data_IF_149858142242
#
_entry.id   IF_149858142242
#
_cell.length_a   1.000
_cell.length_b   1.000
_cell.length_c   1.000
_cell.angle_alpha   90.00
_cell.angle_beta   90.00
_cell.angle_gamma   90.00
#
_symmetry.space_group_name_H-M   'P 1'
#
loop_
_entity.id
_entity.type
_entity.pdbx_description
1 polymer ?
#
# COMPACT_ATOMS: atom_id res chain seq x y z
N UNK A 1 -131.27 26.58 -102.48
CA UNK A 1 -130.43 26.08 -100.70
C UNK A 1 -128.77 26.23 -101.16
N UNK A 2 -128.54 25.16 -102.67
CA UNK A 2 -127.04 25.48 -102.39
C UNK A 2 -125.81 26.82 -102.59
N UNK A 3 -126.60 27.73 -102.69
CA UNK A 3 -125.78 29.12 -102.52
C UNK A 3 -125.62 29.57 -101.26
N UNK A 4 -126.74 29.71 -100.13
CA UNK A 4 -126.94 29.27 -99.19
C UNK A 4 -125.88 28.98 -97.92
N UNK A 5 -125.69 27.79 -98.39
CA UNK A 5 -124.90 26.77 -97.99
C UNK A 5 -123.17 27.27 -98.42
N UNK A 6 -122.67 27.58 -99.29
CA UNK A 6 -121.72 27.77 -99.68
C UNK A 6 -120.93 29.23 -99.35
N UNK A 7 -122.42 30.14 -99.21
CA UNK A 7 -121.76 31.48 -98.53
C UNK A 7 -121.64 31.16 -97.04
N UNK A 8 -122.32 30.23 -96.24
CA UNK A 8 -122.14 29.62 -95.01
C UNK A 8 -120.70 28.82 -95.14
N UNK A 9 -120.45 27.99 -95.42
CA UNK A 9 -119.30 27.67 -95.39
C UNK A 9 -118.05 28.09 -96.12
N UNK A 10 -117.86 29.38 -96.85
CA UNK A 10 -117.03 30.53 -96.63
C UNK A 10 -116.76 31.35 -95.73
N UNK A 11 -118.24 32.00 -95.33
CA UNK A 11 -118.06 32.38 -93.72
C UNK A 11 -117.26 31.50 -92.75
N UNK A 12 -117.32 30.18 -92.56
CA UNK A 12 -116.80 29.23 -91.49
C UNK A 12 -115.57 28.94 -91.88
N UNK A 13 -114.87 28.85 -93.21
CA UNK A 13 -113.48 29.01 -93.39
C UNK A 13 -113.02 30.04 -92.86
N UNK A 14 -113.21 31.77 -93.15
CA UNK A 14 -112.85 32.43 -92.95
C UNK A 14 -112.72 32.85 -91.28
N UNK A 15 -113.67 32.43 -90.19
CA UNK A 15 -113.79 32.69 -89.16
C UNK A 15 -112.74 31.42 -88.69
N UNK A 16 -112.72 30.16 -88.90
CA UNK A 16 -111.54 28.96 -89.07
C UNK A 16 -110.50 29.12 -89.16
N UNK A 17 -109.88 30.46 -90.63
CA UNK A 17 -108.59 30.83 -90.97
C UNK A 17 -108.56 32.17 -89.98
N UNK A 18 -108.97 32.75 -89.32
CA UNK A 18 -109.00 33.74 -87.97
C UNK A 18 -108.75 33.19 -86.86
N UNK A 19 -109.15 32.44 -86.42
CA UNK A 19 -108.49 31.32 -85.47
C UNK A 19 -107.42 30.56 -85.82
N UNK A 20 -107.40 30.22 -86.30
CA UNK A 20 -105.46 29.77 -86.97
C UNK A 20 -104.85 30.72 -87.33
N UNK A 21 -104.73 32.07 -87.45
CA UNK A 21 -104.05 33.27 -87.66
C UNK A 21 -103.91 33.75 -85.89
N UNK A 22 -105.18 33.52 -84.84
CA UNK A 22 -105.06 33.82 -83.60
C UNK A 22 -104.00 33.08 -82.93
N UNK A 23 -104.38 31.37 -83.14
CA UNK A 23 -103.72 30.88 -82.25
C UNK A 23 -102.24 30.41 -82.61
N UNK A 24 -101.82 30.64 -84.19
CA UNK A 24 -100.40 30.70 -84.55
C UNK A 24 -99.78 31.28 -83.71
N UNK A 25 -100.28 32.73 -83.29
CA UNK A 25 -99.39 33.60 -82.84
C UNK A 25 -98.75 33.27 -81.18
N UNK A 26 -99.69 32.50 -80.66
CA UNK A 26 -99.83 31.84 -79.24
C UNK A 26 -98.96 30.39 -79.02
N UNK A 27 -99.04 29.53 -80.08
CA UNK A 27 -98.52 28.56 -80.49
C UNK A 27 -96.93 28.87 -80.58
N UNK A 28 -96.55 29.94 -81.49
CA UNK A 28 -95.03 30.50 -81.94
C UNK A 28 -94.45 31.00 -80.74
N UNK A 29 -95.20 32.03 -80.04
CA UNK A 29 -94.66 32.37 -78.57
C UNK A 29 -94.37 31.32 -77.71
N UNK A 30 -95.52 30.26 -77.66
CA UNK A 30 -95.42 29.27 -76.21
C UNK A 30 -94.21 28.22 -76.94
N UNK A 31 -93.90 27.74 -77.89
CA UNK A 31 -92.35 27.55 -78.58
C UNK A 31 -90.99 28.01 -78.27
N UNK A 32 -90.75 28.89 -78.48
CA UNK A 32 -90.46 30.36 -78.17
C UNK A 32 -89.51 30.21 -76.66
N UNK A 33 -90.75 30.18 -75.94
CA UNK A 33 -90.88 30.67 -74.73
C UNK A 33 -89.64 29.10 -74.12
N UNK A 34 -90.81 27.74 -75.05
CA UNK A 34 -90.30 26.72 -74.08
C UNK A 34 -88.82 26.28 -74.56
N UNK A 35 -88.14 26.94 -75.91
CA UNK A 35 -86.97 26.80 -76.30
C UNK A 35 -86.22 27.63 -75.04
N UNK A 36 -86.58 28.92 -74.86
CA UNK A 36 -85.65 29.40 -73.63
C UNK A 36 -85.66 28.89 -72.64
N UNK A 37 -86.89 28.43 -72.13
CA UNK A 37 -86.71 27.36 -70.79
C UNK A 37 -86.18 26.75 -71.07
N UNK A 38 -86.12 25.50 -72.05
CA UNK A 38 -84.90 24.60 -72.25
C UNK A 38 -83.55 24.99 -72.33
N UNK A 39 -83.56 25.91 -72.67
CA UNK A 39 -81.99 26.78 -72.68
C UNK A 39 -81.18 26.99 -71.35
N UNK A 40 -82.37 27.71 -70.55
CA UNK A 40 -81.83 28.08 -69.07
C UNK A 40 -81.97 26.60 -68.19
N UNK A 41 -82.49 26.12 -68.56
CA UNK A 41 -82.43 24.48 -68.00
C UNK A 41 -80.96 23.71 -68.11
N UNK A 42 -80.95 23.60 -69.65
CA UNK A 42 -79.26 23.11 -69.73
C UNK A 42 -78.43 23.82 -69.07
N UNK A 43 -78.50 25.22 -68.78
CA UNK A 43 -77.44 26.26 -68.42
C UNK A 43 -77.32 25.89 -66.66
N UNK A 44 -78.32 25.62 -66.39
CA UNK A 44 -78.63 25.48 -64.97
C UNK A 44 -77.83 23.81 -64.49
N UNK A 45 -78.58 23.05 -65.41
CA UNK A 45 -78.05 21.49 -65.38
C UNK A 45 -76.41 21.78 -65.27
N UNK A 46 -75.55 22.42 -66.47
CA UNK A 46 -73.82 22.33 -66.25
C UNK A 46 -73.58 23.20 -65.11
N UNK A 47 -74.08 23.86 -64.58
CA UNK A 47 -74.07 25.09 -63.57
C UNK A 47 -73.87 24.11 -62.26
N UNK A 48 -75.01 23.13 -62.08
CA UNK A 48 -74.71 22.09 -60.96
C UNK A 48 -74.13 21.20 -61.01
N UNK A 49 -73.58 20.46 -62.28
CA UNK A 49 -73.12 19.55 -62.85
C UNK A 49 -71.54 19.93 -61.99
N UNK A 50 -71.06 21.46 -62.61
CA UNK A 50 -69.33 22.26 -61.99
C UNK A 50 -69.36 22.38 -60.24
N UNK A 51 -70.89 22.20 -60.19
CA UNK A 51 -70.81 22.66 -58.50
C UNK A 51 -70.58 21.54 -57.74
N UNK A 52 -71.42 20.33 -58.62
CA UNK A 52 -70.59 18.63 -57.76
C UNK A 52 -69.90 18.47 -57.51
N UNK A 53 -68.86 18.88 -59.23
CA UNK A 53 -67.44 18.62 -59.33
C UNK A 53 -66.38 19.03 -58.36
N UNK A 54 -66.92 20.77 -57.94
CA UNK A 54 -66.00 21.30 -56.95
C UNK A 54 -66.44 20.87 -55.46
N UNK A 55 -67.60 20.42 -55.23
CA UNK A 55 -67.86 19.59 -54.10
C UNK A 55 -66.93 18.26 -53.87
N UNK A 56 -66.98 17.44 -54.83
CA UNK A 56 -66.27 16.15 -54.97
C UNK A 56 -64.84 16.59 -54.52
N UNK A 57 -64.30 17.58 -55.71
CA UNK A 57 -62.39 17.82 -55.23
C UNK A 57 -62.73 18.39 -53.44
N UNK A 58 -63.34 19.39 -52.98
CA UNK A 58 -63.09 19.99 -52.00
C UNK A 58 -63.07 18.93 -50.70
N UNK A 59 -64.18 18.02 -50.91
CA UNK A 59 -64.27 17.10 -50.31
C UNK A 59 -62.79 15.93 -50.63
N UNK A 60 -62.06 15.96 -51.35
CA UNK A 60 -61.29 14.84 -51.56
C UNK A 60 -60.02 16.06 -50.86
N UNK A 61 -59.95 17.58 -51.19
CA UNK A 61 -58.85 18.37 -50.60
C UNK A 61 -58.78 18.14 -48.79
N UNK A 62 -60.03 18.01 -48.23
CA UNK A 62 -60.50 18.20 -47.33
C UNK A 62 -59.97 16.87 -46.58
N UNK A 63 -60.17 15.91 -46.99
CA UNK A 63 -59.46 14.31 -46.77
C UNK A 63 -57.84 14.31 -47.14
N UNK A 64 -57.29 14.67 -47.93
CA UNK A 64 -56.15 15.37 -47.91
C UNK A 64 -55.29 15.53 -46.55
N UNK A 65 -55.87 16.97 -46.91
CA UNK A 65 -55.44 18.06 -45.73
C UNK A 65 -55.73 17.21 -44.10
N UNK A 66 -56.66 16.62 -44.19
CA UNK A 66 -56.69 15.43 -42.71
C UNK A 66 -55.83 14.80 -42.70
N UNK A 67 -55.41 13.41 -43.97
CA UNK A 67 -54.29 12.43 -43.56
C UNK A 67 -52.62 13.34 -43.76
N UNK A 68 -52.25 14.53 -43.82
CA UNK A 68 -51.09 15.67 -44.02
C UNK A 68 -51.59 15.63 -42.05
N UNK A 69 -52.19 16.38 -41.95
CA UNK A 69 -52.32 17.22 -40.35
C UNK A 69 -52.16 15.74 -39.40
N UNK A 70 -52.82 14.41 -39.41
CA UNK A 70 -52.21 13.31 -38.72
C UNK A 70 -51.01 12.70 -38.90
N UNK A 71 -50.29 12.68 -40.19
CA UNK A 71 -49.05 12.72 -40.15
C UNK A 71 -47.93 13.82 -39.38
N UNK A 72 -48.42 14.65 -39.67
CA UNK A 72 -47.26 16.16 -39.12
C UNK A 72 -47.64 15.85 -37.44
N UNK A 73 -48.80 15.32 -36.83
CA UNK A 73 -49.17 15.25 -35.18
C UNK A 73 -48.02 14.46 -34.89
N UNK A 74 -47.99 12.80 -35.77
CA UNK A 74 -47.30 11.73 -35.42
C UNK A 74 -46.02 12.33 -35.82
N UNK A 75 -45.45 13.11 -36.15
CA UNK A 75 -44.00 14.14 -36.94
C UNK A 75 -43.69 14.51 -35.48
N UNK A 76 -44.49 15.48 -34.79
CA UNK A 76 -44.47 16.51 -34.05
C UNK A 76 -44.49 15.44 -32.18
N UNK A 77 -44.85 14.36 -32.46
CA UNK A 77 -44.81 13.91 -30.91
C UNK A 77 -43.47 12.76 -31.18
N UNK A 78 -43.43 12.51 -32.20
CA UNK A 78 -41.76 11.68 -32.36
C UNK A 78 -40.61 12.70 -32.17
N UNK A 79 -40.73 14.18 -32.82
CA UNK A 79 -40.24 15.58 -32.36
C UNK A 79 -39.69 15.84 -30.91
N UNK A 80 -40.75 15.77 -29.94
CA UNK A 80 -41.15 15.77 -28.35
C UNK A 80 -40.08 14.85 -27.77
N UNK A 81 -40.31 13.53 -28.19
CA UNK A 81 -39.65 12.49 -27.77
C UNK A 81 -38.33 12.71 -27.71
N UNK A 82 -37.73 12.84 -29.17
CA UNK A 82 -36.28 13.02 -29.56
C UNK A 82 -35.91 14.45 -28.13
N UNK A 83 -36.60 15.47 -28.22
CA UNK A 83 -35.87 16.56 -27.92
C UNK A 83 -36.09 16.08 -26.28
N UNK A 84 -36.78 15.61 -25.43
CA UNK A 84 -36.89 14.97 -24.31
C UNK A 84 -35.63 14.15 -23.88
N UNK A 85 -35.35 13.54 -24.94
CA UNK A 85 -34.08 12.59 -24.81
C UNK A 85 -33.08 13.06 -24.95
N UNK A 86 -32.94 14.42 -25.94
CA UNK A 86 -31.48 15.21 -25.84
C UNK A 86 -31.66 15.85 -24.87
N UNK A 87 -32.43 16.07 -24.03
CA UNK A 87 -32.37 17.07 -22.60
C UNK A 87 -31.99 16.34 -21.45
N UNK A 88 -32.21 15.27 -21.68
CA UNK A 88 -31.59 13.83 -20.60
C UNK A 88 -30.50 14.08 -20.50
N UNK A 89 -30.05 13.76 -21.79
CA UNK A 89 -28.61 13.59 -22.23
C UNK A 89 -28.03 14.81 -21.70
N UNK A 90 -28.31 15.82 -22.59
CA UNK A 90 -27.30 16.72 -21.91
C UNK A 90 -27.39 16.91 -20.44
N UNK A 91 -28.48 16.66 -19.77
CA UNK A 91 -28.70 16.46 -18.31
C UNK A 91 -27.44 15.78 -17.65
N UNK A 92 -27.53 15.12 -17.91
CA UNK A 92 -26.71 13.36 -17.61
C UNK A 92 -25.07 14.21 -18.06
N UNK A 93 -24.76 14.40 -19.26
CA UNK A 93 -23.44 15.12 -19.87
C UNK A 93 -22.89 16.13 -18.96
N UNK A 94 -24.01 17.09 -18.06
CA UNK A 94 -23.53 18.26 -17.57
C UNK A 94 -22.55 17.70 -16.13
N UNK A 95 -23.90 16.76 -15.76
CA UNK A 95 -23.27 16.20 -14.73
C UNK A 95 -22.26 15.06 -14.48
N UNK A 96 -22.08 14.35 -15.74
CA UNK A 96 -20.45 13.60 -15.34
C UNK A 96 -19.29 14.75 -15.76
N UNK A 97 -19.39 16.14 -16.40
CA UNK A 97 -18.33 17.43 -16.62
C UNK A 97 -18.31 17.47 -15.11
N UNK A 98 -19.28 17.61 -14.22
CA UNK A 98 -19.00 18.32 -12.99
C UNK A 98 -18.14 17.48 -12.31
N UNK A 99 -18.60 15.82 -12.13
CA UNK A 99 -17.46 15.13 -11.48
C UNK A 99 -16.34 14.95 -12.52
N UNK A 100 -16.04 14.85 -13.42
CA UNK A 100 -15.05 14.67 -13.71
C UNK A 100 -13.71 16.28 -13.72
N UNK A 101 -14.32 17.50 -13.50
CA UNK A 101 -13.72 18.76 -13.16
C UNK A 101 -13.52 18.56 -11.84
N UNK A 102 -14.23 18.05 -10.85
CA UNK A 102 -14.21 17.95 -9.64
C UNK A 102 -13.01 17.11 -9.37
N UNK A 103 -12.53 15.95 -10.25
CA UNK A 103 -11.89 15.04 -10.09
C UNK A 103 -10.52 15.61 -10.80
N UNK A 104 -10.49 16.25 -11.76
CA UNK A 104 -9.23 17.10 -12.42
C UNK A 104 -8.62 17.96 -11.32
N UNK A 105 -9.99 18.78 -10.28
CA UNK A 105 -8.82 19.35 -9.21
C UNK A 105 -8.82 18.47 -8.25
N UNK A 106 -9.06 17.54 -8.05
CA UNK A 106 -8.17 16.68 -6.99
C UNK A 106 -7.09 16.01 -7.71
N UNK A 107 -6.79 15.77 -8.71
CA UNK A 107 -5.58 15.46 -9.36
C UNK A 107 -4.77 16.59 -9.54
N UNK A 108 -5.40 17.94 -9.44
CA UNK A 108 -4.08 18.75 -9.75
C UNK A 108 -3.48 19.10 -8.19
N UNK A 109 -4.42 19.09 -7.06
CA UNK A 109 -3.91 19.34 -5.72
C UNK A 109 -2.88 18.15 -5.31
N UNK A 110 -3.65 17.08 -5.85
CA UNK A 110 -2.56 16.02 -5.53
C UNK A 110 -1.25 16.04 -6.03
N UNK A 111 -1.15 16.62 -7.50
CA UNK A 111 0.18 17.32 -8.28
C UNK A 111 0.82 18.48 -7.37
N UNK A 112 0.23 19.59 -7.34
CA UNK A 112 0.60 20.42 -6.66
C UNK A 112 1.34 19.65 -5.27
N UNK A 113 1.39 18.94 -4.53
CA UNK A 113 1.81 18.16 -3.33
C UNK A 113 3.06 17.14 -3.43
N UNK A 114 3.28 17.05 -4.75
CA UNK A 114 4.61 16.70 -5.49
C UNK A 114 5.62 17.65 -5.20
N UNK A 115 6.60 17.40 -4.68
CA UNK A 115 7.62 17.80 -4.74
C UNK A 115 8.15 18.58 -6.29
N UNK A 116 8.05 20.11 -6.29
CA UNK A 116 8.36 20.20 -7.90
C UNK A 116 9.78 19.87 -8.22
N UNK A 117 9.67 19.38 -9.76
CA UNK A 117 10.57 18.67 -10.13
C UNK A 117 10.30 16.99 -10.91
N UNK A 118 9.14 16.44 -10.14
CA UNK A 118 8.92 14.72 -10.37
C UNK A 118 8.18 14.79 -11.64
N UNK A 119 8.79 15.07 -12.72
CA UNK A 119 8.16 14.37 -13.84
C UNK A 119 8.19 12.87 -13.77
N UNK A 120 7.19 12.09 -14.41
CA UNK A 120 7.19 10.32 -15.01
C UNK A 120 8.22 10.06 -14.98
N UNK A 121 9.25 11.06 -16.20
CA UNK A 121 10.51 10.38 -16.42
C UNK A 121 11.64 10.54 -14.90
N UNK A 122 11.26 11.48 -14.28
CA UNK A 122 12.79 11.96 -13.64
C UNK A 122 12.07 10.75 -12.00
N UNK A 123 10.92 10.13 -12.26
CA UNK A 123 10.83 9.09 -10.79
C UNK A 123 11.47 7.75 -11.38
N UNK A 124 11.63 7.75 -12.59
CA UNK A 124 12.52 6.17 -12.81
C UNK A 124 14.04 6.52 -13.04
N UNK A 125 14.57 7.88 -13.30
CA UNK A 125 15.81 8.60 -12.68
C UNK A 125 16.37 8.08 -10.98
N UNK A 126 15.04 9.05 -10.61
CA UNK A 126 15.65 8.98 -9.12
C UNK A 126 15.41 7.54 -8.11
N UNK A 127 14.40 6.76 -9.10
CA UNK A 127 14.42 5.41 -8.13
C UNK A 127 15.49 4.60 -8.79
N UNK A 128 16.10 4.75 -9.80
CA UNK A 128 17.71 3.92 -10.27
C UNK A 128 18.58 4.62 -9.01
N UNK A 129 19.10 5.82 -9.43
CA UNK A 129 19.64 6.54 -8.25
C UNK A 129 19.79 5.92 -6.76
N UNK A 130 18.46 5.99 -5.99
CA UNK A 130 17.90 5.00 -5.09
C UNK A 130 18.08 3.74 -5.13
N UNK A 131 18.05 2.82 -6.03
CA UNK A 131 18.54 1.44 -6.12
C UNK A 131 20.21 1.50 -5.90
N UNK A 132 20.82 2.25 -6.83
CA UNK A 132 22.35 2.60 -6.76
C UNK A 132 22.86 2.50 -5.29
N UNK A 133 21.90 3.59 -4.83
CA UNK A 133 22.39 4.16 -3.45
C UNK A 133 22.01 2.99 -2.17
N UNK A 134 21.23 2.17 -2.40
CA UNK A 134 20.90 1.09 -1.71
C UNK A 134 21.30 -0.58 -1.81
N UNK A 135 22.14 -0.36 -2.88
CA UNK A 135 23.35 -1.39 -3.78
C UNK A 135 24.52 -0.92 -2.96
N UNK A 136 25.21 0.23 -2.93
CA UNK A 136 26.09 0.83 -2.44
C UNK A 136 26.22 0.72 -1.00
N UNK A 137 25.08 1.13 -0.39
CA UNK A 137 25.05 1.10 1.07
C UNK A 137 24.85 -0.28 1.78
N UNK A 138 24.12 -1.37 0.96
CA UNK A 138 24.20 -2.78 1.52
C UNK A 138 25.50 -3.20 1.37
N UNK A 139 26.67 -3.08 0.52
CA UNK A 139 27.89 -3.35 0.32
C UNK A 139 28.89 -2.95 1.65
N UNK A 140 28.73 -1.47 1.68
CA UNK A 140 28.97 -0.60 2.94
C UNK A 140 28.83 -1.59 4.40
N UNK A 141 27.40 -1.83 4.56
CA UNK A 141 26.81 -2.66 5.42
C UNK A 141 27.65 -4.10 5.79
N UNK A 142 27.53 -4.95 4.82
CA UNK A 142 28.06 -5.99 4.38
C UNK A 142 30.01 -5.81 5.24
N UNK A 143 30.42 -4.49 4.35
CA UNK A 143 31.96 -4.40 4.78
C UNK A 143 32.01 -4.16 6.53
N UNK A 144 31.64 -3.22 7.20
CA UNK A 144 30.94 -2.83 8.39
C UNK A 144 30.68 -4.28 9.07
N UNK A 145 29.97 -4.81 9.13
CA UNK A 145 29.53 -6.12 9.51
C UNK A 145 30.23 -7.02 9.82
N UNK A 146 31.65 -6.86 8.58
CA UNK A 146 32.51 -8.36 8.72
C UNK A 146 33.76 -7.43 9.68
N UNK A 147 34.23 -6.44 9.70
CA UNK A 147 34.81 -5.36 10.45
C UNK A 147 34.32 -5.70 12.04
N UNK A 148 32.73 -5.66 12.45
CA UNK A 148 32.36 -6.00 13.52
C UNK A 148 32.87 -6.89 14.27
N UNK A 149 32.52 -8.01 13.00
CA UNK A 149 32.80 -9.37 13.88
C UNK A 149 34.42 -9.53 13.53
N UNK A 150 35.26 -9.16 13.19
CA UNK A 150 36.62 -9.16 13.39
C UNK A 150 36.88 -8.67 14.82
N UNK A 151 36.58 -7.43 14.90
CA UNK A 151 36.63 -6.93 15.60
C UNK A 151 36.17 -7.72 17.22
N UNK A 152 34.98 -8.08 17.37
CA UNK A 152 34.17 -8.92 18.47
C UNK A 152 35.23 -10.36 18.35
N UNK A 153 35.88 -10.98 17.28
CA UNK A 153 36.52 -11.72 17.50
C UNK A 153 38.24 -11.53 18.82
N UNK A 154 38.31 -10.42 18.11
CA UNK A 154 39.53 -9.71 18.40
C UNK A 154 39.47 -9.50 20.42
N UNK A 155 38.45 -9.07 20.53
CA UNK A 155 37.83 -8.88 22.00
C UNK A 155 37.47 -10.06 22.46
N UNK A 156 37.35 -10.93 22.03
CA UNK A 156 37.09 -12.59 22.54
C UNK A 156 38.68 -13.03 22.76
N UNK A 157 39.39 -12.76 21.64
CA UNK A 157 40.55 -13.34 22.18
C UNK A 157 41.57 -12.65 23.37
N UNK A 158 41.21 -11.16 23.07
CA UNK A 158 41.95 -10.25 24.21
C UNK A 158 41.66 -11.01 25.31
N UNK A 159 40.20 -11.00 25.82
CA UNK A 159 39.84 -11.14 27.11
C UNK A 159 40.18 -12.99 27.69
N UNK A 160 40.23 -13.45 26.45
CA UNK A 160 40.78 -14.86 27.16
C UNK A 160 42.03 -14.63 27.59
N UNK A 161 43.26 -14.55 26.73
CA UNK A 161 44.53 -13.73 26.77
C UNK A 161 44.63 -13.15 28.54
N UNK A 162 43.75 -12.09 28.73
CA UNK A 162 44.25 -11.23 29.66
C UNK A 162 43.62 -12.50 30.92
N UNK A 163 42.41 -13.57 30.92
CA UNK A 163 42.08 -14.16 31.60
C UNK A 163 43.39 -15.22 32.30
N UNK A 164 44.25 -15.69 31.42
CA UNK A 164 44.95 -16.70 31.29
C UNK A 164 45.90 -15.57 31.82
N UNK A 165 46.54 -14.40 31.84
CA UNK A 165 47.68 -14.01 32.45
C UNK A 165 46.80 -13.71 33.93
N UNK A 166 46.02 -13.05 34.36
CA UNK A 166 45.18 -13.14 35.70
C UNK A 166 45.31 -14.49 36.27
N UNK A 167 45.51 -15.45 35.75
CA UNK A 167 45.03 -17.10 36.66
C UNK A 167 46.65 -17.19 36.76
N UNK A 168 47.49 -16.84 35.62
CA UNK A 168 48.69 -17.31 35.88
C UNK A 168 49.45 -16.63 36.64
N UNK A 169 48.99 -15.09 37.14
CA UNK A 169 49.24 -13.90 38.64
C UNK A 169 49.31 -14.38 39.19
N UNK A 170 47.75 -15.69 39.70
CA UNK A 170 47.32 -15.11 41.06
C UNK A 170 48.31 -16.91 41.58
N UNK A 171 48.16 -17.71 40.38
CA UNK A 171 49.19 -19.14 40.70
C UNK A 171 50.53 -18.36 41.40
N UNK A 172 51.38 -17.53 40.51
CA UNK A 172 52.33 -17.09 40.82
C UNK A 172 52.73 -16.84 42.38
N UNK A 173 51.54 -15.94 42.46
CA UNK A 173 51.26 -15.09 43.20
C UNK A 173 51.28 -16.11 45.03
N UNK A 174 50.38 -17.12 44.73
CA UNK A 174 49.96 -18.12 45.76
C UNK A 174 51.32 -19.16 45.48
N UNK A 175 51.94 -19.36 45.11
CA UNK A 175 53.56 -20.10 44.68
C UNK A 175 54.66 -19.12 45.75
N UNK A 176 54.20 -17.76 45.61
CA UNK A 176 54.82 -17.09 45.77
C UNK A 176 55.11 -16.84 47.72
N UNK A 177 53.46 -16.11 47.54
CA UNK A 177 53.47 -16.34 49.32
C UNK A 177 53.53 -17.96 50.30
N UNK A 178 53.47 -19.06 48.99
CA UNK A 178 54.15 -20.28 49.89
C UNK A 178 55.36 -20.34 50.06
N UNK A 179 56.36 -19.86 49.43
CA UNK A 179 57.41 -20.12 49.27
C UNK A 179 58.05 -19.00 49.99
N UNK A 180 57.62 -18.22 50.66
CA UNK A 180 58.11 -17.09 51.87
C UNK A 180 58.30 -17.24 53.19
N UNK A 181 57.84 -18.66 53.68
CA UNK A 181 57.48 -18.80 54.92
C UNK A 181 58.64 -18.93 55.71
N UNK A 182 59.37 -18.19 56.90
CA UNK A 182 59.97 -17.88 57.35
C UNK A 182 59.42 -18.21 59.30
N UNK A 183 59.68 -19.26 59.71
CA UNK A 183 59.59 -19.52 61.49
C UNK A 183 60.68 -18.99 61.93
N UNK A 184 60.59 -19.16 63.77
CA UNK A 184 61.16 -18.98 64.81
C UNK A 184 61.30 -20.25 65.54
N UNK A 185 62.71 -21.08 65.98
CA UNK A 185 62.75 -22.08 67.00
C UNK A 185 62.50 -20.90 68.35
N UNK A 186 61.47 -21.87 69.07
CA UNK A 186 60.50 -21.37 70.40
C UNK A 186 61.47 -22.03 71.43
N UNK A 187 61.64 -23.12 71.62
CA UNK A 187 62.23 -23.93 72.38
C UNK A 187 63.12 -25.10 71.56
N UNK A 188 64.28 -25.59 72.28
CA UNK A 188 65.11 -26.31 72.08
C UNK A 188 65.19 -27.41 73.22
N UNK A 189 65.14 -29.05 72.85
CA UNK A 189 65.80 -29.53 73.88
C UNK A 189 67.00 -30.49 73.27
N UNK A 190 68.43 -29.86 73.98
CA UNK A 190 69.56 -30.88 73.12
C UNK A 190 69.60 -32.33 73.80
N UNK A 191 68.98 -32.53 74.77
CA UNK A 191 69.02 -34.28 75.03
C UNK A 191 68.47 -35.09 74.50
N UNK A 192 67.27 -34.75 74.15
CA UNK A 192 66.32 -35.47 73.48
C UNK A 192 66.06 -35.29 72.08
N UNK A 193 66.79 -33.68 71.43
CA UNK A 193 66.66 -33.79 70.06
C UNK A 193 65.73 -33.33 69.16
N UNK A 194 64.81 -32.60 70.13
CA UNK A 194 63.88 -31.62 69.76
C UNK A 194 63.59 -30.52 69.31
N UNK A 195 62.90 -29.97 68.61
CA UNK A 195 62.98 -28.22 68.60
C UNK A 195 61.57 -28.50 68.81
N UNK A 196 60.76 -26.91 68.84
CA UNK A 196 59.49 -26.59 68.82
C UNK A 196 59.42 -25.28 68.27
N UNK A 197 59.28 -25.41 66.85
CA UNK A 197 58.55 -24.12 65.62
C UNK A 197 57.59 -23.05 65.76
N UNK A 198 57.81 -21.95 65.86
CA UNK A 198 56.42 -21.16 66.20
C UNK A 198 55.76 -20.85 64.55
N UNK A 199 55.44 -21.77 64.21
CA UNK A 199 54.77 -21.94 62.42
C UNK A 199 54.42 -23.99 62.91
N UNK A 200 52.82 -23.55 61.87
CA UNK A 200 52.22 -24.59 61.66
C UNK A 200 51.17 -24.73 60.63
N UNK A 201 50.32 -26.04 61.05
CA UNK A 201 49.37 -25.96 59.42
C UNK A 201 48.87 -24.75 59.12
N UNK A 202 48.66 -23.51 59.65
CA UNK A 202 48.41 -22.18 59.38
C UNK A 202 49.21 -21.95 58.27
N UNK A 203 50.61 -21.74 58.04
CA UNK A 203 51.26 -21.41 57.50
C UNK A 203 51.85 -22.47 56.10
N UNK A 204 51.33 -23.56 55.72
CA UNK A 204 51.21 -24.74 55.26
C UNK A 204 51.91 -26.08 55.28
N UNK A 205 52.68 -26.10 56.69
CA UNK A 205 53.61 -26.57 57.05
C UNK A 205 52.35 -28.12 57.24
N UNK A 206 53.24 -29.08 56.67
CA UNK A 206 52.95 -30.56 56.67
C UNK A 206 54.22 -31.57 57.13
N UNK A 207 53.80 -32.46 57.65
CA UNK A 207 54.81 -33.75 57.81
C UNK A 207 55.61 -33.86 56.82
N UNK A 208 55.30 -34.08 55.90
CA UNK A 208 56.43 -34.19 54.65
C UNK A 208 57.25 -32.86 54.23
N UNK A 209 57.20 -31.71 55.27
CA UNK A 209 57.69 -30.46 54.76
C UNK A 209 59.12 -30.95 55.29
N UNK A 210 60.39 -30.28 54.44
CA UNK A 210 61.55 -30.60 55.10
C UNK A 210 61.81 -29.40 55.56
N UNK A 211 62.75 -28.70 56.95
CA UNK A 211 62.93 -27.53 57.17
C UNK A 211 64.89 -27.47 57.61
N UNK A 212 64.99 -26.12 57.47
CA UNK A 212 66.46 -25.58 57.10
C UNK A 212 66.40 -24.89 58.48
N UNK A 213 67.44 -24.95 59.31
CA UNK A 213 67.42 -24.16 60.35
C UNK A 213 68.73 -23.12 60.02
N UNK A 214 68.07 -21.81 59.95
CA UNK A 214 69.34 -20.33 59.34
C UNK A 214 69.98 -19.58 60.93
N UNK A 215 71.03 -19.70 61.01
CA UNK A 215 71.20 -18.38 61.95
C UNK A 215 72.01 -17.01 61.41
N UNK A 216 71.18 -15.83 60.86
CA UNK A 216 72.12 -15.15 59.43
C UNK A 216 72.01 -15.54 58.10
N UNK A 217 73.10 -15.54 57.92
CA UNK A 217 73.12 -16.38 56.70
C UNK A 217 74.02 -17.94 56.11
N UNK A 218 74.11 -18.40 57.67
CA UNK A 218 74.65 -19.40 57.44
C UNK A 218 73.51 -20.56 57.99
N UNK A 219 73.48 -22.09 57.15
CA UNK A 219 72.55 -23.20 57.40
C UNK A 219 73.16 -24.05 58.80
N UNK A 220 72.34 -24.40 59.48
CA UNK A 220 72.61 -25.02 60.85
C UNK A 220 72.65 -26.60 60.60
N UNK A 221 71.36 -26.43 60.33
CA UNK A 221 71.32 -28.28 60.10
C UNK A 221 69.86 -27.75 59.96
N UNK A 222 69.41 -29.40 59.62
CA UNK A 222 67.87 -29.74 58.87
C UNK A 222 67.11 -30.68 60.05
N UNK A 223 65.81 -30.28 59.98
CA UNK A 223 64.70 -31.03 60.69
C UNK A 223 63.88 -32.08 59.95
N UNK A 224 63.61 -32.86 60.49
CA UNK A 224 62.64 -34.04 59.93
C UNK A 224 61.15 -33.31 61.20
N UNK A 225 59.83 -32.81 60.89
CA UNK A 225 58.80 -32.74 61.74
C UNK A 225 58.36 -34.33 61.65
N UNK A 226 57.94 -34.30 63.16
CA UNK A 226 57.44 -35.22 64.24
C UNK A 226 55.91 -35.14 64.18
N UNK A 227 55.33 -34.11 64.22
CA UNK A 227 54.04 -33.31 64.27
C UNK A 227 53.99 -32.10 64.50
N UNK A 228 52.71 -31.61 63.66
CA UNK A 228 52.09 -30.37 63.32
C UNK A 228 50.94 -30.35 64.80
N UNK A 229 50.80 -29.33 65.47
CA UNK A 229 49.82 -28.72 66.01
C UNK A 229 49.60 -27.73 66.01
N UNK A 230 48.89 -27.61 65.51
CA UNK A 230 47.82 -25.89 65.11
C UNK A 230 49.12 -25.13 64.04
N UNK A 231 49.43 -24.30 65.35
CA UNK A 231 50.52 -22.81 65.49
C UNK A 231 51.31 -23.48 65.55
N UNK A 232 52.00 -24.93 66.03
CA UNK A 232 53.05 -25.00 66.72
C UNK A 232 53.49 -26.23 66.08
N UNK A 233 54.95 -26.48 65.69
CA UNK A 233 55.42 -27.88 65.13
C UNK A 233 56.66 -28.09 65.58
N UNK A 234 56.72 -29.76 65.90
CA UNK A 234 57.41 -30.45 66.60
C UNK A 234 58.36 -31.23 65.55
N UNK A 235 60.11 -31.16 65.45
CA UNK A 235 60.77 -31.00 64.47
C UNK A 235 61.81 -31.94 65.27
N UNK A 236 62.25 -33.18 64.78
CA UNK A 236 63.16 -33.94 65.32
C UNK A 236 64.97 -33.19 64.54
N UNK A 237 66.13 -32.96 65.11
CA UNK A 237 67.25 -32.40 64.85
C UNK A 237 67.66 -33.72 63.99
N UNK A 238 68.24 -33.61 62.95
CA UNK A 238 69.09 -34.72 62.13
C UNK A 238 70.29 -34.49 62.80
N UNK A 239 71.31 -35.39 63.59
CA UNK A 239 72.55 -34.50 63.95
C UNK A 239 73.79 -34.79 62.60
N UNK A 240 73.34 -35.71 61.68
CA UNK A 240 74.61 -35.84 60.89
C UNK A 240 74.50 -34.47 59.77
N UNK A 241 73.44 -33.49 59.56
CA UNK A 241 73.01 -32.25 59.33
C UNK A 241 73.73 -31.21 59.75
N UNK A 242 74.32 -31.26 61.00
CA UNK A 242 74.34 -30.19 62.00
C UNK A 242 76.15 -29.77 61.56
N UNK A 243 76.04 -28.39 60.93
CA UNK A 243 77.61 -27.97 60.93
C UNK A 243 78.38 -28.04 62.42
N UNK A 244 79.34 -28.43 61.56
CA UNK A 244 80.25 -28.81 63.08
C UNK A 244 80.94 -28.33 64.26
N UNK A 245 80.58 -28.01 65.43
CA UNK A 245 80.70 -27.08 66.48
C UNK A 245 79.67 -26.01 66.42
N UNK A 246 78.66 -26.36 65.77
CA UNK A 246 77.27 -25.20 66.38
C UNK A 246 75.95 -26.02 66.78
N UNK A 247 75.60 -25.42 67.19
CA UNK A 247 73.69 -25.77 68.28
C UNK A 247 73.04 -25.10 68.01
N UNK A 248 72.13 -25.86 67.72
CA UNK A 248 70.52 -24.80 67.13
C UNK A 248 69.94 -24.51 68.62
N UNK A 249 69.60 -23.01 68.66
CA UNK A 249 68.81 -22.49 69.67
C UNK A 249 68.04 -21.77 69.53
N UNK A 250 66.68 -21.19 70.42
CA UNK A 250 65.95 -20.68 70.54
C UNK A 250 65.98 -19.40 69.69
N UNK A 251 65.13 -19.33 69.15
CA UNK A 251 65.61 -17.61 68.36
C UNK A 251 65.96 -17.71 66.65
N UNK A 252 66.46 -19.24 66.86
CA UNK A 252 67.29 -19.22 64.96
C UNK A 252 65.74 -19.38 64.64
N UNK A 253 66.18 -19.44 63.02
CA UNK A 253 64.76 -18.94 61.94
C UNK A 253 64.75 -20.37 61.28
N UNK A 254 63.82 -20.83 61.15
CA UNK A 254 63.58 -21.71 60.17
C UNK A 254 62.33 -21.52 58.45
N UNK A 255 63.67 -22.51 57.38
CA UNK A 255 63.01 -21.76 56.20
C UNK A 255 62.69 -22.91 55.85
N UNK A 256 61.81 -23.17 54.39
CA UNK A 256 61.68 -24.66 53.76
C UNK A 256 62.80 -24.61 53.03
N UNK A 257 63.25 -26.01 53.11
CA UNK A 257 64.25 -26.63 52.55
C UNK A 257 64.65 -25.99 50.62
N UNK A 258 63.24 -25.78 49.91
CA UNK A 258 62.89 -25.13 48.55
C UNK A 258 63.61 -24.36 48.72
N UNK A 259 64.24 -23.18 49.30
CA UNK A 259 63.96 -21.97 49.09
C UNK A 259 65.73 -22.18 49.36
N UNK A 260 66.50 -22.61 49.47
CA UNK A 260 68.13 -22.89 49.55
C UNK A 260 68.45 -23.14 48.46
N UNK A 261 67.94 -23.29 47.26
CA UNK A 261 68.70 -23.58 45.79
C UNK A 261 68.62 -22.37 45.05
#
# INVERSE_FOLDING_TARGET
MTKVLFLLSAVVMVVAGFFIFQNREAFVAARVDRQKNDGVIAAEMTKLSNLGDEVVQAKSQVATMTAELNTEQSRLEQINIKLRNAETQAANAAKELEVEQAKIAKYKKEMDGLPQGVTIETINEDINQRKATIAENETKMAEVQKVADQKEAEVKRVQNDLNSLVSRIEERRKSFDRNSMMATIVAVNNDWGFVVISSGEDQGITEDTKLIVTRGTQSLGKLNIVSVDGNRTIANIIPESLQAGLSIAPGDKVILETLAQ
#
